data_IF_630743870124
#
_entry.id   IF_630743870124
#
_cell.length_a   1.000
_cell.length_b   1.000
_cell.length_c   1.000
_cell.angle_alpha   90.00
_cell.angle_beta   90.00
_cell.angle_gamma   90.00
#
_symmetry.space_group_name_H-M   'P 1'
#
loop_
_entity.id
_entity.type
_entity.pdbx_description
1 polymer ?
#
# COMPACT_ATOMS: atom_id res chain seq x y z
N UNK A 1 -19.70 -14.69 -13.30
CA UNK A 1 -18.11 -13.71 -12.90
C UNK A 1 -18.55 -13.94 -11.40
N UNK A 2 -17.78 -14.19 -10.44
CA UNK A 2 -17.63 -13.40 -8.96
C UNK A 2 -17.39 -11.91 -8.95
N UNK A 3 -18.07 -11.69 -8.44
CA UNK A 3 -17.30 -10.01 -7.74
C UNK A 3 -16.16 -9.66 -7.33
N UNK A 4 -15.68 -8.80 -7.61
CA UNK A 4 -14.08 -8.94 -6.91
C UNK A 4 -14.42 -8.79 -5.19
N UNK A 5 -13.48 -9.58 -4.67
CA UNK A 5 -13.84 -9.13 -3.15
C UNK A 5 -12.69 -8.28 -2.14
N UNK A 6 -12.90 -7.50 -1.44
CA UNK A 6 -12.43 -6.16 -0.77
C UNK A 6 -12.07 -6.42 0.63
N UNK A 7 -11.37 -6.13 1.27
CA UNK A 7 -11.16 -6.22 2.48
C UNK A 7 -11.22 -4.08 2.51
N UNK A 8 -12.30 -3.43 3.36
CA UNK A 8 -12.80 -2.37 4.06
C UNK A 8 -12.20 -2.02 4.93
N UNK A 9 -11.76 -0.53 5.41
CA UNK A 9 -11.09 0.25 6.41
C UNK A 9 -12.18 0.97 6.61
N UNK A 10 -12.43 1.37 8.14
CA UNK A 10 -13.24 2.71 8.21
C UNK A 10 -12.22 3.98 8.54
N UNK A 11 -12.44 4.59 7.77
CA UNK A 11 -11.40 5.78 7.76
C UNK A 11 -12.25 7.04 8.07
N UNK A 12 -13.59 7.26 8.10
CA UNK A 12 -14.81 8.27 8.28
C UNK A 12 -15.52 8.01 7.06
N UNK A 13 -16.49 8.63 7.02
CA UNK A 13 -17.89 9.26 6.36
C UNK A 13 -17.77 9.71 4.70
N UNK A 14 -16.51 10.45 4.84
CA UNK A 14 -15.82 11.03 3.68
C UNK A 14 -15.27 10.35 2.77
N UNK A 15 -15.04 9.01 2.33
CA UNK A 15 -14.06 7.90 1.90
C UNK A 15 -14.32 6.69 2.08
N UNK A 16 -13.68 6.26 0.87
CA UNK A 16 -14.15 4.64 0.87
C UNK A 16 -12.68 3.80 0.37
N UNK A 17 -12.26 3.49 1.78
CA UNK A 17 -10.22 2.95 1.55
C UNK A 17 -10.49 1.24 1.85
N UNK A 18 -10.10 0.83 1.07
CA UNK A 18 -9.83 -0.85 0.99
C UNK A 18 -8.61 -1.34 0.52
N UNK A 19 -8.28 -3.01 0.72
CA UNK A 19 -7.23 -3.71 -0.08
C UNK A 19 -8.15 -4.77 -1.10
N UNK A 20 -7.70 -4.51 -2.39
CA UNK A 20 -8.16 -6.12 -3.02
C UNK A 20 -7.65 -7.38 -2.43
N UNK A 21 -8.63 -8.20 -2.25
CA UNK A 21 -8.18 -9.77 -2.21
C UNK A 21 -7.89 -10.20 -3.77
N UNK A 22 -7.61 -11.86 -3.36
CA UNK A 22 -6.81 -12.45 -4.31
C UNK A 22 -8.21 -12.81 -5.90
N UNK A 23 -9.69 -12.45 -4.93
CA UNK A 23 -10.56 -13.36 -5.06
C UNK A 23 -11.60 -12.88 -6.38
N UNK A 24 -12.13 -13.47 -6.78
CA UNK A 24 -13.34 -12.55 -8.05
C UNK A 24 -12.62 -12.20 -9.34
N UNK A 25 -11.99 -12.51 -9.99
CA UNK A 25 -11.59 -11.80 -11.21
C UNK A 25 -11.42 -13.12 -12.31
N UNK A 26 -10.45 -12.59 -13.10
CA UNK A 26 -10.14 -13.00 -14.58
C UNK A 26 -9.18 -13.33 -14.61
N UNK A 27 -7.86 -12.75 -13.79
CA UNK A 27 -6.43 -13.45 -14.13
C UNK A 27 -6.40 -14.86 -14.05
N UNK A 28 -5.38 -15.07 -14.53
CA UNK A 28 -4.91 -17.23 -14.62
C UNK A 28 -3.59 -17.19 -13.90
N UNK A 29 -3.45 -18.47 -13.48
CA UNK A 29 -2.31 -19.17 -12.69
C UNK A 29 -1.82 -18.13 -11.79
N UNK A 30 -0.40 -17.56 -11.69
CA UNK A 30 -0.27 -17.29 -10.26
C UNK A 30 -0.44 -15.94 -10.30
N UNK A 31 -1.13 -15.29 -11.07
CA UNK A 31 -1.66 -13.81 -10.80
C UNK A 31 -3.59 -13.62 -11.07
N UNK A 32 -4.14 -15.57 -10.80
CA UNK A 32 -5.51 -15.85 -10.24
C UNK A 32 -5.67 -15.19 -8.93
N UNK A 33 -6.95 -14.32 -8.71
CA UNK A 33 -7.73 -14.37 -10.20
C UNK A 33 -7.55 -13.14 -10.17
N UNK A 34 -7.57 -12.24 -9.36
CA UNK A 34 -7.77 -10.53 -9.06
C UNK A 34 -6.87 -9.66 -9.00
N UNK A 35 -6.28 -9.51 -9.77
CA UNK A 35 -4.95 -8.70 -10.36
C UNK A 35 -5.07 -7.47 -11.38
N UNK A 36 -5.01 -6.01 -11.10
CA UNK A 36 -5.03 -5.12 -11.67
C UNK A 36 -3.97 -3.65 -12.26
N UNK A 37 -2.49 -4.83 -11.66
CA UNK A 37 -1.87 -4.16 -11.97
C UNK A 37 -0.59 -4.66 -13.29
N UNK A 38 -0.14 -4.18 -14.26
CA UNK A 38 0.09 -3.76 -15.45
C UNK A 38 1.44 -3.99 -15.73
N UNK A 39 2.26 -3.74 -14.63
CA UNK A 39 3.64 -4.44 -14.45
C UNK A 39 4.32 -5.58 -14.13
N UNK A 40 3.44 -6.25 -13.25
CA UNK A 40 3.77 -7.98 -13.03
C UNK A 40 3.85 -9.21 -14.04
N UNK A 41 3.49 -8.52 -15.32
CA UNK A 41 3.39 -9.85 -16.31
C UNK A 41 2.53 -10.30 -16.51
N UNK A 42 1.10 -10.29 -15.72
CA UNK A 42 -0.13 -10.94 -16.16
C UNK A 42 -0.68 -10.09 -17.58
N UNK A 43 -1.60 -10.81 -17.81
CA UNK A 43 -2.05 -10.82 -19.44
C UNK A 43 -2.92 -9.38 -19.50
N UNK A 44 -2.85 -8.34 -20.34
CA UNK A 44 -3.02 -7.30 -20.64
C UNK A 44 -5.01 -7.01 -20.49
N UNK A 45 -5.83 -8.38 -21.12
CA UNK A 45 -6.98 -8.22 -20.99
C UNK A 45 -7.45 -8.88 -20.12
N UNK A 46 -6.80 -9.58 -19.08
CA UNK A 46 -6.84 -9.99 -17.65
C UNK A 46 -7.26 -8.76 -16.95
N UNK A 47 -6.25 -7.66 -16.95
CA UNK A 47 -6.06 -6.67 -16.47
C UNK A 47 -7.05 -5.75 -16.48
N UNK A 48 -7.29 -5.94 -17.67
CA UNK A 48 -8.40 -4.59 -18.14
C UNK A 48 -10.06 -4.94 -17.47
N UNK A 49 -10.19 -6.44 -17.44
CA UNK A 49 -11.50 -6.73 -17.13
C UNK A 49 -11.29 -6.64 -15.55
N UNK A 50 -10.53 -6.67 -14.79
CA UNK A 50 -10.34 -6.44 -13.53
C UNK A 50 -10.63 -5.29 -13.17
N UNK A 51 -9.81 -4.35 -13.52
CA UNK A 51 -10.12 -2.40 -13.50
C UNK A 51 -11.39 -2.47 -13.66
N UNK A 52 -11.91 -2.69 -14.71
CA UNK A 52 -13.47 -2.05 -15.29
C UNK A 52 -14.29 -2.74 -14.46
N UNK A 53 -13.88 -4.09 -13.44
CA UNK A 53 -14.84 -4.74 -12.45
C UNK A 53 -14.68 -4.06 -10.84
N UNK A 54 -13.40 -3.59 -10.76
CA UNK A 54 -13.48 -2.79 -10.10
C UNK A 54 -13.94 -1.44 -9.35
N UNK A 55 -14.10 -0.82 -10.74
CA UNK A 55 -14.53 0.50 -11.28
C UNK A 55 -15.79 0.39 -10.96
N UNK A 56 -16.32 -0.66 -11.50
CA UNK A 56 -18.14 -0.22 -10.91
C UNK A 56 -18.10 -0.70 -9.91
N UNK A 57 -17.52 -1.74 -9.16
CA UNK A 57 -18.01 -2.32 -7.81
C UNK A 57 -17.63 -0.80 -6.64
N UNK A 58 -16.57 0.23 -7.02
CA UNK A 58 -16.70 1.25 -6.18
C UNK A 58 -17.05 2.34 -6.87
N UNK A 59 -17.76 2.74 -7.59
CA UNK A 59 -18.79 3.71 -8.19
C UNK A 59 -17.77 4.78 -8.92
N UNK A 60 -16.63 4.55 -9.82
CA UNK A 60 -15.82 5.05 -10.42
C UNK A 60 -15.66 4.99 -11.82
N UNK A 61 -15.44 5.99 -12.23
CA UNK A 61 -14.88 5.82 -14.33
C UNK A 61 -13.20 4.51 -13.99
N UNK A 62 -13.07 3.93 -14.39
CA UNK A 62 -11.89 3.30 -14.96
C UNK A 62 -10.23 4.13 -14.43
N UNK A 63 -10.61 5.17 -15.88
CA UNK A 63 -9.72 6.36 -15.59
C UNK A 63 -9.09 7.04 -14.57
N UNK A 64 -9.79 6.85 -13.56
CA UNK A 64 -9.93 7.61 -12.35
C UNK A 64 -8.81 6.83 -10.93
N UNK A 65 -8.92 5.18 -11.33
CA UNK A 65 -8.00 4.50 -10.87
C UNK A 65 -6.59 4.26 -10.74
N UNK A 66 -5.56 5.09 -9.96
CA UNK A 66 -4.33 5.84 -10.14
C UNK A 66 -3.42 4.54 -9.42
N UNK A 67 -2.53 4.09 -10.00
CA UNK A 67 -1.52 3.03 -9.77
C UNK A 67 -0.10 3.73 -10.16
N UNK A 68 0.66 4.02 -9.44
CA UNK A 68 1.99 4.28 -9.62
C UNK A 68 2.66 3.16 -10.25
N UNK A 69 3.86 3.11 -10.96
CA UNK A 69 4.95 2.54 -11.36
C UNK A 69 6.01 2.44 -10.15
N UNK A 70 5.71 2.06 -8.76
CA UNK A 70 6.67 1.86 -7.82
C UNK A 70 7.80 1.00 -8.02
N UNK A 71 8.92 2.08 -7.35
CA UNK A 71 10.48 1.29 -7.76
C UNK A 71 11.01 1.13 -6.23
N UNK A 72 10.33 0.97 -5.66
CA UNK A 72 10.93 0.82 -3.54
C UNK A 72 11.51 2.14 -3.35
N UNK A 73 11.44 3.47 -3.80
CA UNK A 73 11.99 4.85 -3.79
C UNK A 73 11.32 5.52 -2.36
N UNK A 74 10.98 6.62 -2.73
CA UNK A 74 10.31 7.87 -1.50
C UNK A 74 9.72 8.97 -2.38
N UNK A 75 9.60 8.53 -3.04
CA UNK A 75 8.87 9.74 -4.15
C UNK A 75 7.72 9.40 -3.71
N UNK A 76 6.80 11.28 -3.28
CA UNK A 76 5.55 10.86 -3.34
C UNK A 76 5.14 12.39 -4.20
N UNK A 77 4.05 11.66 -5.04
CA UNK A 77 3.54 12.52 -6.02
C UNK A 77 2.18 12.81 -6.22
N UNK A 78 1.64 14.25 -5.91
CA UNK A 78 0.46 15.21 -5.82
C UNK A 78 -0.09 14.68 -6.99
N UNK A 79 -1.61 14.24 -7.07
CA UNK A 79 -2.50 13.77 -8.29
C UNK A 79 -3.86 14.85 -7.93
N UNK A 80 -4.18 15.79 -9.44
CA UNK A 80 -5.04 16.34 -8.98
C UNK A 80 -6.09 16.19 -10.37
N UNK A 81 -6.02 15.14 -10.93
CA UNK A 81 -6.62 14.69 -12.50
C UNK A 81 -5.80 13.36 -12.33
N UNK A 82 -6.81 12.54 -13.09
CA UNK A 82 -6.22 10.82 -13.62
C UNK A 82 -5.40 11.36 -14.63
N UNK A 83 -3.89 10.77 -14.27
CA UNK A 83 -2.49 11.08 -14.99
C UNK A 83 -2.72 10.68 -16.49
N UNK A 84 -2.22 11.57 -17.54
CA UNK A 84 -1.98 11.18 -18.53
C UNK A 84 -1.01 10.32 -18.99
N UNK A 85 -0.32 10.13 -18.22
CA UNK A 85 1.27 9.20 -18.14
C UNK A 85 1.56 8.46 -17.25
N UNK A 86 2.35 7.60 -17.13
CA UNK A 86 2.76 6.22 -15.92
C UNK A 86 3.28 7.21 -14.87
N UNK A 87 2.63 7.32 -13.69
CA UNK A 87 3.71 8.12 -12.77
C UNK A 87 4.55 6.84 -12.30
N UNK A 88 5.70 7.07 -12.99
CA UNK A 88 7.04 6.29 -13.42
C UNK A 88 7.87 6.61 -11.91
N UNK A 89 8.42 5.45 -10.90
CA UNK A 89 9.23 5.68 -10.19
C UNK A 89 8.64 6.73 -8.67
N UNK A 90 7.58 6.49 -8.60
CA UNK A 90 6.68 7.10 -7.64
C UNK A 90 5.98 5.96 -6.59
N UNK A 91 6.36 6.04 -4.88
CA UNK A 91 6.05 5.15 -4.06
C UNK A 91 4.94 5.55 -3.53
N UNK A 92 4.57 6.84 -3.70
CA UNK A 92 3.45 7.47 -2.35
C UNK A 92 2.73 8.38 -3.89
N UNK A 93 1.57 8.49 -3.21
CA UNK A 93 0.23 9.02 -4.15
C UNK A 93 -0.83 9.82 -3.36
N UNK A 94 -0.57 11.15 -3.01
CA UNK A 94 -1.65 11.78 -2.55
C UNK A 94 -2.78 13.02 -3.55
N UNK A 95 -3.90 12.81 -2.96
CA UNK A 95 -4.58 13.80 -3.80
C UNK A 95 -5.65 14.32 -2.43
N UNK A 96 -6.14 15.53 -3.30
CA UNK A 96 -7.65 16.16 -2.07
C UNK A 96 -8.86 16.39 -3.20
N UNK A 97 -9.25 15.56 -4.61
CA UNK A 97 -9.73 15.52 -5.63
C UNK A 97 -10.79 14.12 -5.23
N UNK A 98 -11.69 15.07 -5.39
CA UNK A 98 -13.22 13.73 -5.19
C UNK A 98 -13.24 12.69 -6.69
N UNK A 99 -13.68 11.64 -6.21
CA UNK A 99 -13.69 10.52 -7.17
C UNK A 99 -12.21 10.14 -7.78
N UNK A 100 -11.11 10.63 -7.19
CA UNK A 100 -10.15 9.75 -7.57
C UNK A 100 -9.95 8.55 -6.81
N UNK A 101 -9.66 7.60 -7.26
CA UNK A 101 -9.21 6.45 -6.61
C UNK A 101 -7.66 6.20 -6.46
N UNK A 102 -6.83 6.51 -5.99
CA UNK A 102 -5.31 6.88 -5.37
C UNK A 102 -5.14 5.33 -4.89
N UNK A 103 -4.02 4.46 -5.20
CA UNK A 103 -3.50 3.53 -4.37
C UNK A 103 -2.32 3.23 -4.44
N UNK A 104 -1.94 1.53 -4.27
CA UNK A 104 -0.44 1.22 -4.28
C UNK A 104 -0.84 0.13 -4.20
N UNK A 105 0.32 -0.50 -5.12
CA UNK A 105 0.05 -2.19 -5.40
C UNK A 105 1.35 -2.76 -4.56
N UNK A 106 0.95 -3.76 -4.17
CA UNK A 106 1.97 -4.80 -3.31
C UNK A 106 1.90 -6.48 -3.09
N UNK A 107 2.68 -7.19 -2.91
CA UNK A 107 2.91 -8.55 -2.12
C UNK A 107 4.08 -8.50 -1.44
N UNK A 108 3.50 -8.58 0.22
CA UNK A 108 4.53 -8.60 0.65
C UNK A 108 4.86 -7.06 1.62
N UNK A 109 5.40 -6.17 0.35
CA UNK A 109 5.33 -4.82 0.90
C UNK A 109 4.05 -4.41 1.42
N UNK A 110 4.22 -3.25 2.21
CA UNK A 110 3.66 -2.62 3.48
C UNK A 110 2.74 -1.39 2.38
N UNK A 111 1.39 -1.41 2.75
CA UNK A 111 0.49 -0.48 1.70
C UNK A 111 -0.11 0.21 2.90
N UNK A 112 -0.12 1.49 3.09
CA UNK A 112 -0.50 2.24 4.11
C UNK A 112 -0.96 3.48 3.68
N UNK A 113 -2.77 3.78 4.12
CA UNK A 113 -3.13 4.79 4.05
C UNK A 113 -3.24 6.00 4.46
N UNK A 114 -3.41 7.29 4.07
CA UNK A 114 -3.55 8.75 5.11
C UNK A 114 -4.50 8.98 5.06
N UNK A 115 -5.45 9.85 5.86
CA UNK A 115 -6.86 10.69 5.87
C UNK A 115 -6.41 11.48 6.25
N UNK A 116 -6.58 12.78 5.88
CA UNK A 116 -7.13 14.06 6.80
C UNK A 116 -8.74 14.44 5.94
N UNK A 117 -9.47 14.05 7.45
CA UNK A 117 -10.77 14.59 7.56
C UNK A 117 -11.13 16.20 7.36
N UNK A 118 -10.10 16.60 7.29
CA UNK A 118 -10.54 18.31 8.06
C UNK A 118 -10.18 18.64 6.69
N UNK A 119 -8.89 19.09 6.37
CA UNK A 119 -8.69 18.88 4.39
C UNK A 119 -9.70 18.35 3.46
N UNK A 120 -10.12 17.06 3.68
CA UNK A 120 -10.33 16.17 2.87
C UNK A 120 -9.04 15.62 2.25
N UNK A 121 -8.27 15.44 2.49
CA UNK A 121 -6.94 15.06 1.81
C UNK A 121 -6.67 13.57 2.25
N UNK A 122 -5.54 12.48 1.04
CA UNK A 122 -5.30 11.67 0.85
C UNK A 122 -4.33 11.09 0.57
N UNK A 123 -3.77 10.15 1.29
CA UNK A 123 -2.63 9.75 0.60
C UNK A 123 -2.05 7.82 0.61
N UNK A 124 -1.99 7.35 -0.28
CA UNK A 124 -1.67 6.16 -0.43
C UNK A 124 -0.25 5.99 -0.58
N UNK A 125 0.76 4.87 0.48
CA UNK A 125 1.85 4.89 0.62
C UNK A 125 2.59 3.16 0.10
N UNK A 126 3.57 3.37 -0.74
CA UNK A 126 4.28 1.90 -1.16
C UNK A 126 5.17 1.66 0.16
N UNK A 127 5.37 1.36 1.36
CA UNK A 127 6.55 1.07 1.93
C UNK A 127 7.04 -0.46 2.12
N UNK A 128 7.68 -0.48 0.87
CA UNK A 128 8.74 -1.90 0.69
C UNK A 128 9.87 -1.87 2.08
N UNK A 129 10.64 -2.66 2.17
CA UNK A 129 11.77 -2.56 2.97
C UNK A 129 13.15 -1.75 3.14
N UNK A 130 13.21 -1.12 1.61
CA UNK A 130 13.83 -0.16 1.21
C UNK A 130 13.18 1.02 1.70
N UNK A 131 11.81 1.61 1.09
CA UNK A 131 11.03 2.95 1.51
C UNK A 131 11.06 2.93 3.26
N UNK A 132 10.70 1.80 3.76
CA UNK A 132 10.68 2.02 5.21
C UNK A 132 12.51 2.46 5.55
N UNK A 133 12.98 2.12 5.46
CA UNK A 133 14.44 2.00 5.99
C UNK A 133 14.67 3.57 5.28
N UNK A 134 14.46 4.31 4.74
CA UNK A 134 14.65 6.00 3.99
C UNK A 134 13.30 6.26 4.51
N UNK A 135 12.50 5.86 5.15
CA UNK A 135 11.08 6.67 5.97
C UNK A 135 9.98 7.55 4.96
N UNK A 136 9.83 6.69 3.93
CA UNK A 136 8.55 7.03 3.09
C UNK A 136 7.57 7.80 3.51
N UNK A 137 7.02 6.91 4.71
CA UNK A 137 5.69 7.01 5.49
C UNK A 137 5.95 8.46 6.25
N UNK A 138 7.07 8.71 6.60
CA UNK A 138 7.35 10.25 7.30
C UNK A 138 7.37 11.20 6.07
N UNK A 139 8.29 11.15 5.25
CA UNK A 139 7.80 11.82 3.56
C UNK A 139 6.30 11.88 3.52
N UNK A 140 6.09 11.37 3.06
CA UNK A 140 4.25 11.19 2.54
C UNK A 140 3.82 11.84 3.51
N UNK A 141 3.92 11.79 4.91
CA UNK A 141 3.40 12.81 6.20
C UNK A 141 3.77 14.09 5.83
N UNK A 142 4.90 14.51 5.89
CA UNK A 142 5.63 15.73 5.04
C UNK A 142 4.71 16.37 4.09
N UNK A 143 4.69 15.81 3.07
CA UNK A 143 4.22 16.17 1.78
C UNK A 143 2.68 16.79 1.87
N UNK A 144 1.69 15.47 2.85
CA UNK A 144 0.49 16.24 3.08
C UNK A 144 0.73 17.57 3.82
N UNK A 145 1.31 17.61 5.44
CA UNK A 145 1.49 18.95 5.53
C UNK A 145 1.61 20.06 5.03
N UNK A 146 2.58 20.01 3.82
CA UNK A 146 3.15 20.60 2.55
C UNK A 146 1.84 21.35 1.81
N UNK A 147 1.31 20.39 1.20
CA UNK A 147 0.44 20.74 -0.11
C UNK A 147 -0.85 21.00 0.92
N UNK A 148 -1.40 20.56 1.69
CA UNK A 148 -2.80 20.43 2.06
C UNK A 148 -2.60 21.14 4.40
N UNK A 149 -2.28 21.67 4.32
CA UNK A 149 -2.04 22.42 5.85
C UNK A 149 -2.48 20.88 6.95
N UNK A 150 -2.16 19.82 6.70
CA UNK A 150 -2.58 18.59 7.32
C UNK A 150 -1.68 18.32 8.80
N UNK A 151 -2.81 18.48 9.50
CA UNK A 151 -1.68 18.28 11.19
C UNK A 151 -1.76 17.01 11.77
N UNK A 152 -0.32 16.30 11.74
CA UNK A 152 -0.18 14.98 11.95
C UNK A 152 -1.04 13.91 13.00
N UNK A 153 -1.23 14.87 14.03
CA UNK A 153 -2.67 14.10 15.06
C UNK A 153 -3.73 14.31 14.86
N UNK A 154 -4.12 14.85 13.42
CA UNK A 154 -5.49 14.43 13.04
C UNK A 154 -5.43 13.81 12.01
N UNK A 155 -4.58 12.91 11.31
CA UNK A 155 -4.24 12.11 10.14
C UNK A 155 -5.00 10.70 10.79
N UNK A 156 -6.13 10.12 10.13
CA UNK A 156 -5.95 9.16 10.09
C UNK A 156 -4.96 7.67 9.31
N UNK A 157 -4.58 6.74 10.08
CA UNK A 157 -3.48 5.91 9.19
C UNK A 157 -4.06 4.22 9.31
N UNK A 158 -3.97 4.27 8.31
CA UNK A 158 -4.39 2.24 8.06
C UNK A 158 -3.16 1.63 7.57
N UNK A 159 -2.29 0.84 8.32
CA UNK A 159 -1.20 0.15 7.34
C UNK A 159 -1.99 -1.32 7.29
N UNK A 160 -1.86 -1.77 6.20
CA UNK A 160 -2.95 -2.94 4.59
C UNK A 160 -1.89 -3.96 5.46
N UNK A 161 -2.43 -5.02 4.26
CA UNK A 161 -1.89 -6.77 4.27
C UNK A 161 -0.90 -6.46 3.78
N UNK A 162 0.50 -6.85 4.58
CA UNK A 162 1.88 -7.00 4.45
C UNK A 162 2.67 -7.93 4.50
N UNK A 163 3.73 -8.28 4.80
CA UNK A 163 4.41 -9.73 5.29
C UNK A 163 4.51 -9.04 6.71
N UNK A 164 4.43 -10.80 7.77
CA UNK A 164 4.78 -10.39 9.02
C UNK A 164 5.87 -10.53 9.70
N UNK A 165 6.16 -10.26 10.58
CA UNK A 165 7.53 -10.91 11.39
C UNK A 165 8.04 -11.85 11.57
N UNK A 166 7.26 -13.17 11.78
CA UNK A 166 7.49 -14.40 11.02
C UNK A 166 7.66 -14.58 10.12
N UNK A 167 7.88 -14.22 9.28
CA UNK A 167 7.53 -14.51 7.52
C UNK A 167 8.22 -13.49 6.68
N UNK A 168 8.81 -12.42 7.44
CA UNK A 168 9.84 -11.72 6.70
C UNK A 168 11.49 -11.98 7.05
N UNK A 169 11.91 -12.99 6.92
CA UNK A 169 13.39 -13.46 7.12
C UNK A 169 14.09 -12.57 5.95
N UNK A 170 15.01 -12.35 6.42
CA UNK A 170 16.09 -11.39 5.87
C UNK A 170 17.45 -11.27 6.08
N UNK A 171 18.35 -10.98 5.40
CA UNK A 171 20.04 -11.41 5.58
C UNK A 171 20.64 -9.89 6.39
N UNK A 172 21.45 -10.28 6.90
CA UNK A 172 22.02 -9.89 7.79
C UNK A 172 22.74 -8.22 7.29
N UNK A 173 22.97 -7.96 6.08
CA UNK A 173 22.40 -6.83 5.35
C UNK A 173 21.78 -5.61 5.40
N UNK A 174 20.24 -6.75 5.36
CA UNK A 174 19.08 -5.80 5.25
C UNK A 174 18.97 -5.41 6.79
N UNK A 175 19.19 -6.32 8.17
CA UNK A 175 19.08 -5.45 9.45
C UNK A 175 20.36 -4.41 9.56
N UNK A 176 21.25 -4.49 9.35
CA UNK A 176 22.25 -3.20 9.51
C UNK A 176 21.95 -2.56 8.70
N UNK A 177 21.41 -2.28 7.57
CA UNK A 177 21.04 -1.39 7.21
C UNK A 177 19.99 -0.36 7.50
N UNK A 178 18.60 -1.19 8.76
CA UNK A 178 18.14 -0.46 9.39
C UNK A 178 18.71 0.00 10.48
N UNK A 179 19.57 -0.33 11.54
CA UNK A 179 20.88 -0.22 12.35
C UNK A 179 21.68 1.05 11.75
N UNK A 180 22.16 1.01 11.06
CA UNK A 180 22.49 2.32 10.42
C UNK A 180 21.82 3.34 10.07
N UNK A 181 20.75 2.99 10.30
CA UNK A 181 19.74 4.25 9.62
C UNK A 181 19.30 4.96 10.80
N UNK A 182 19.76 3.85 12.10
CA UNK A 182 19.43 4.57 13.60
C UNK A 182 17.91 4.37 13.91
N UNK A 183 17.58 2.83 13.56
CA UNK A 183 16.32 2.07 14.07
C UNK A 183 16.03 1.90 15.69
N UNK A 184 15.27 2.20 16.36
CA UNK A 184 15.45 0.99 17.34
C UNK A 184 15.50 -0.45 16.93
N UNK A 185 16.29 -1.53 17.14
CA UNK A 185 15.66 -2.31 16.51
C UNK A 185 15.12 -3.80 17.28
N UNK A 186 15.07 -3.63 18.64
CA UNK A 186 14.38 -4.28 19.78
C UNK A 186 12.89 -4.74 19.03
N UNK A 187 11.91 -3.52 19.23
CA UNK A 187 10.71 -3.24 18.63
C UNK A 187 10.32 -3.90 17.62
N UNK A 188 11.41 -4.05 16.47
CA UNK A 188 10.81 -4.30 14.83
C UNK A 188 12.02 -5.61 14.45
N UNK A 189 12.71 -5.89 15.07
CA UNK A 189 13.39 -7.24 14.70
C UNK A 189 13.70 -8.37 15.51
N UNK A 190 13.66 -9.57 15.38
CA UNK A 190 14.21 -10.84 16.02
C UNK A 190 14.98 -11.97 15.07
N UNK A 191 15.85 -12.28 16.09
CA UNK A 191 16.91 -13.82 15.31
C UNK A 191 15.98 -14.74 16.33
N UNK A 192 16.04 -15.58 14.77
CA UNK A 192 15.81 -16.95 14.66
C UNK A 192 16.95 -17.88 14.36
N UNK A 193 16.76 -18.54 13.24
CA UNK A 193 18.04 -18.89 12.56
C UNK A 193 18.71 -18.04 11.41
N UNK A 194 18.07 -16.67 11.12
CA UNK A 194 18.46 -15.43 10.49
C UNK A 194 17.72 -14.52 10.83
N UNK A 195 17.83 -13.18 10.67
CA UNK A 195 16.82 -11.99 11.08
C UNK A 195 15.68 -12.32 10.29
N UNK A 196 14.83 -11.87 11.08
CA UNK A 196 12.93 -11.26 10.56
C UNK A 196 12.88 -10.09 11.11
N UNK A 197 12.07 -8.54 10.08
CA UNK A 197 11.78 -7.52 10.58
C UNK A 197 10.57 -7.40 10.81
N UNK A 198 10.01 -6.57 11.27
CA UNK A 198 8.43 -5.84 11.30
C UNK A 198 8.41 -4.39 10.73
N UNK A 199 7.83 -4.95 9.46
CA UNK A 199 7.78 -3.79 8.61
C UNK A 199 6.67 -2.74 9.06
N UNK A 200 5.01 -3.62 9.32
CA UNK A 200 4.29 -3.24 9.79
C UNK A 200 4.54 -2.47 11.03
N UNK A 201 4.82 -3.04 12.33
CA UNK A 201 5.64 -2.14 13.59
C UNK A 201 6.17 -0.63 12.78
N UNK A 202 7.32 -1.09 12.32
CA UNK A 202 8.19 -0.51 11.78
C UNK A 202 7.71 0.87 11.39
N UNK A 203 6.90 0.51 10.52
CA UNK A 203 5.64 1.97 9.45
C UNK A 203 5.31 2.66 10.87
N UNK A 204 4.43 1.76 11.64
CA UNK A 204 3.49 2.29 12.85
C UNK A 204 4.41 3.37 13.64
N UNK A 205 5.63 2.77 13.94
CA UNK A 205 6.58 3.94 14.99
C UNK A 205 7.00 4.92 14.28
N UNK A 206 7.20 4.80 13.07
CA UNK A 206 7.45 6.21 12.40
C UNK A 206 6.65 7.08 12.11
N UNK A 207 4.75 6.72 11.78
CA UNK A 207 3.88 7.55 11.88
C UNK A 207 3.74 7.97 13.46
N UNK A 208 3.80 7.03 14.22
CA UNK A 208 3.69 7.80 15.89
C UNK A 208 5.21 8.54 15.72
N UNK A 209 6.12 8.65 15.60
CA UNK A 209 7.15 9.65 15.98
C UNK A 209 6.59 11.04 15.12
N UNK A 210 6.18 10.95 14.21
CA UNK A 210 5.99 12.20 13.08
C UNK A 210 4.30 13.01 14.32
N UNK A 211 4.18 12.17 14.88
CA UNK A 211 2.74 12.76 15.75
C UNK A 211 1.10 12.24 14.75
N UNK A 212 1.26 10.94 14.39
CA UNK A 212 0.24 10.49 13.47
C UNK A 212 -0.51 9.38 14.98
N UNK A 213 -1.36 10.09 15.97
CA UNK A 213 -2.00 8.92 16.39
C UNK A 213 -3.00 8.21 16.44
N UNK A 214 -3.50 8.40 15.40
CA UNK A 214 -4.28 7.41 15.15
C UNK A 214 -3.95 6.13 14.00
N UNK A 215 -3.77 5.20 14.31
CA UNK A 215 -3.15 4.45 13.28
C UNK A 215 -3.61 3.07 13.78
N UNK A 216 -4.47 2.49 12.71
CA UNK A 216 -5.06 1.34 12.45
C UNK A 216 -4.14 0.22 11.91
N UNK A 217 -3.89 -1.18 12.19
CA UNK A 217 -3.14 -2.44 11.61
C UNK A 217 -4.00 -3.51 11.11
N UNK A 218 -3.94 -4.07 9.79
CA UNK A 218 -4.99 -5.17 9.45
C UNK A 218 -4.41 -6.48 10.29
N UNK A 219 -3.39 -6.62 10.73
CA UNK A 219 -2.77 -7.84 11.01
C UNK A 219 -2.42 -8.80 10.34
N UNK A 220 -2.76 -8.60 9.01
CA UNK A 220 -3.12 -9.85 7.76
C UNK A 220 -1.90 -9.78 7.26
N UNK A 221 -1.06 -11.06 7.28
CA UNK A 221 0.29 -11.44 6.90
C UNK A 221 -0.26 -12.43 5.30
N UNK A 222 0.46 -11.36 4.36
CA UNK A 222 0.25 -12.13 3.18
C UNK A 222 0.96 -13.23 2.78
N UNK A 223 1.91 -14.17 3.61
CA UNK A 223 2.55 -15.15 3.09
C UNK A 223 1.93 -16.12 3.60
N UNK A 224 1.19 -15.88 4.69
CA UNK A 224 0.58 -16.87 5.63
C UNK A 224 -0.80 -16.52 4.91
N UNK A 225 -1.60 -16.20 4.35
CA UNK A 225 -3.23 -15.97 3.93
C UNK A 225 -2.30 -15.71 2.48
N UNK A 226 -1.64 -16.27 2.02
CA UNK A 226 -1.61 -16.21 0.04
C UNK A 226 -2.44 -16.69 -0.84
N UNK A 227 -3.62 -17.48 0.02
CA UNK A 227 -4.78 -17.86 -0.97
C UNK A 227 -5.87 -16.87 -0.87
N UNK A 228 -5.49 -15.99 0.21
CA UNK A 228 -6.82 -14.50 0.22
C UNK A 228 -5.71 -13.31 -0.41
N UNK A 229 -4.48 -13.31 0.26
CA UNK A 229 -3.42 -12.01 -0.67
C UNK A 229 -2.72 -12.44 -1.36
N UNK A 230 -2.30 -12.23 -2.67
CA UNK A 230 -0.84 -12.13 -3.05
C UNK A 230 0.67 -11.86 -1.92
N UNK A 231 1.47 -12.61 -2.46
CA UNK A 231 2.65 -13.09 -1.80
C UNK A 231 3.75 -13.25 -2.33
N UNK A 232 4.76 -12.16 -3.16
CA UNK A 232 5.57 -12.49 -3.89
C UNK A 232 6.53 -13.04 -3.09
N UNK A 233 6.66 -13.75 -1.91
CA UNK A 233 7.79 -14.95 -1.22
C UNK A 233 7.17 -15.89 -1.18
N UNK A 234 5.97 -15.93 -1.24
CA UNK A 234 5.07 -17.08 -0.98
C UNK A 234 4.89 -18.00 -3.08
N UNK A 235 4.59 -17.16 -3.54
CA UNK A 235 4.49 -17.39 -5.37
C UNK A 235 5.15 -17.02 -6.28
N UNK A 236 6.28 -15.94 -5.45
CA UNK A 236 7.11 -15.91 -6.65
C UNK A 236 6.88 -14.15 -7.47
N UNK A 237 8.73 -13.71 -7.88
CA UNK A 237 7.82 -12.29 -8.45
C UNK A 237 6.97 -12.47 -9.12
N UNK A 238 6.71 -13.36 -10.26
CA UNK A 238 6.26 -13.27 -11.23
C UNK A 238 4.58 -13.49 -10.97
N UNK A 239 3.98 -12.99 -10.06
CA UNK A 239 2.41 -13.31 -9.59
C UNK A 239 1.55 -11.90 -9.35
N UNK A 240 0.37 -12.16 -8.66
CA UNK A 240 -0.67 -10.93 -8.78
C UNK A 240 -0.06 -9.82 -7.81
N UNK A 241 -0.80 -8.86 -7.61
CA UNK A 241 -0.66 -8.12 -6.72
C UNK A 241 -1.81 -7.31 -5.99
N UNK A 242 -1.87 -7.14 -4.70
CA UNK A 242 -3.23 -6.12 -3.91
C UNK A 242 -3.23 -4.90 -4.20
N UNK A 243 -4.21 -4.31 -4.71
CA UNK A 243 -4.08 -3.07 -4.80
C UNK A 243 -4.87 -2.35 -3.56
N UNK A 244 -4.00 -1.68 -2.58
CA UNK A 244 -4.72 -1.11 -1.41
C UNK A 244 -5.07 0.54 -1.90
N UNK A 245 -6.17 1.00 -1.67
CA UNK A 245 -6.45 2.17 -2.29
C UNK A 245 -7.62 3.22 -1.42
N UNK A 246 -7.41 4.14 -1.66
CA UNK A 246 -8.52 5.39 -1.24
C UNK A 246 -9.21 5.88 -2.13
N UNK A 247 -10.57 6.34 -1.85
CA UNK A 247 -11.13 7.40 -2.73
C UNK A 247 -12.36 7.98 -1.75
N UNK A 248 -11.95 9.67 -2.33
CA UNK A 248 -12.76 11.00 -1.78
C UNK A 248 -14.34 10.80 -2.45
N UNK A 249 -15.32 10.98 -1.24
CA UNK A 249 -16.56 10.76 -1.75
C UNK A 249 -17.03 12.32 -1.74
#
# INVERSE_FOLDING_TARGET
MSSPQLTYYDMGAGVLAFSTMRQGGNSMGNYADFNINNYCGDAPEHIARNRQALAALIGVSEQHIVMPHQTHGTVVCRVDAPPAEVLEGVDAVMTDVKGLCIGVSTADCIPILLYDAEHHAACAVHAGWRGTVQRIVQEAVKQMQTAYCSQPCQLKAVIGPGISLESFEVGDEVYQQFADAGFDMDPIARRYAKWHLDLPQCNRIQLEAVGVRDVWMSDICTYQQYEQYFSARRLGINSGRIYTAIVLK
#
